data_IF_904305561833
#
_entry.id   IF_904305561833
#
_cell.length_a   1.000
_cell.length_b   1.000
_cell.length_c   1.000
_cell.angle_alpha   90.00
_cell.angle_beta   90.00
_cell.angle_gamma   90.00
#
_symmetry.space_group_name_H-M   'P 1'
#
loop_
_entity.id
_entity.type
_entity.pdbx_description
1 polymer ?
#
# COMPACT_ATOMS: atom_id res chain seq x y z
N UNK A 1 -20.81 13.87 40.86
CA UNK A 1 -20.88 13.41 39.59
C UNK A 1 -19.33 14.25 39.04
N UNK A 2 -18.81 13.34 38.00
CA UNK A 2 -17.37 13.50 38.04
C UNK A 2 -16.92 13.82 36.71
N UNK A 3 -15.83 15.02 36.86
CA UNK A 3 -15.80 15.70 36.00
C UNK A 3 -13.88 14.69 35.21
N UNK A 4 -14.01 14.66 34.33
CA UNK A 4 -12.70 13.79 33.22
C UNK A 4 -11.87 14.30 33.72
N UNK A 5 -11.03 14.70 34.75
CA UNK A 5 -9.58 15.03 34.21
C UNK A 5 -8.47 14.52 33.32
N UNK A 6 -8.18 15.69 32.94
CA UNK A 6 -6.74 15.05 31.36
C UNK A 6 -5.56 14.46 31.90
N UNK A 7 -4.71 13.62 30.89
CA UNK A 7 -3.87 12.71 30.93
C UNK A 7 -2.40 12.99 31.73
N UNK A 8 -2.45 14.07 32.89
CA UNK A 8 -1.39 14.06 34.21
C UNK A 8 -1.73 13.50 34.84
N UNK A 9 -2.58 12.73 35.57
CA UNK A 9 -2.35 11.70 36.65
C UNK A 9 -2.03 10.38 36.64
N UNK A 10 -1.31 10.28 35.77
CA UNK A 10 -0.93 8.26 35.40
C UNK A 10 0.59 8.35 36.23
N UNK A 11 1.18 9.36 35.59
CA UNK A 11 3.08 9.45 35.72
C UNK A 11 3.49 9.62 37.42
N UNK A 12 2.65 9.64 38.21
CA UNK A 12 3.09 9.38 39.65
C UNK A 12 3.50 8.22 40.36
N UNK A 13 2.99 7.46 39.89
CA UNK A 13 3.02 5.48 40.88
C UNK A 13 3.94 5.47 40.20
N UNK A 14 5.34 5.47 39.17
CA UNK A 14 6.27 4.23 39.48
C UNK A 14 7.67 4.89 39.49
N UNK A 15 7.83 6.59 39.86
CA UNK A 15 9.13 6.96 40.41
C UNK A 15 9.74 7.47 39.05
N UNK A 16 9.47 7.68 37.72
CA UNK A 16 10.63 8.26 36.87
C UNK A 16 10.96 9.40 36.79
N UNK A 17 12.06 10.07 37.07
CA UNK A 17 12.40 11.18 36.56
C UNK A 17 12.16 11.72 35.17
N UNK A 18 11.05 12.63 34.50
CA UNK A 18 11.46 12.95 33.51
C UNK A 18 12.69 13.91 33.46
N UNK A 19 13.65 13.76 33.03
CA UNK A 19 15.06 14.85 32.71
C UNK A 19 14.65 15.60 31.62
N UNK A 20 14.44 16.89 32.01
CA UNK A 20 13.70 18.04 31.21
C UNK A 20 14.84 18.48 29.79
N UNK A 21 15.85 17.31 29.19
CA UNK A 21 16.72 17.83 28.34
C UNK A 21 17.09 16.97 27.28
N UNK A 22 16.05 16.51 26.65
CA UNK A 22 15.92 15.56 25.36
C UNK A 22 15.51 16.29 24.53
N UNK A 23 15.30 17.61 24.01
CA UNK A 23 14.26 18.00 23.12
C UNK A 23 15.52 19.06 22.23
N UNK A 24 16.74 18.72 22.48
CA UNK A 24 18.12 19.39 21.42
C UNK A 24 19.09 18.05 21.37
N UNK A 25 18.70 17.28 20.18
CA UNK A 25 19.60 16.87 19.07
C UNK A 25 19.05 15.81 18.45
N UNK A 26 18.51 16.37 17.39
CA UNK A 26 17.53 15.61 16.54
C UNK A 26 17.72 16.83 15.44
N UNK A 27 18.52 17.46 14.51
CA UNK A 27 18.22 17.66 13.13
C UNK A 27 19.20 18.28 12.17
N UNK A 28 20.42 17.16 11.37
CA UNK A 28 20.86 17.49 10.25
C UNK A 28 20.56 16.33 9.72
N UNK A 29 19.73 15.91 9.08
CA UNK A 29 19.16 15.55 7.98
C UNK A 29 19.14 16.64 6.94
N UNK A 30 19.91 16.29 5.76
CA UNK A 30 20.47 17.71 4.70
C UNK A 30 18.78 17.14 4.30
N UNK A 31 18.08 18.58 3.66
CA UNK A 31 16.96 18.94 3.06
C UNK A 31 16.79 18.39 1.45
N UNK A 32 15.84 17.05 1.96
CA UNK A 32 15.79 16.17 0.58
C UNK A 32 15.22 17.44 -0.65
N UNK A 33 15.55 17.73 -1.49
CA UNK A 33 15.34 18.17 -2.75
C UNK A 33 13.72 17.98 -2.60
N UNK A 34 12.78 19.25 -3.26
CA UNK A 34 11.37 18.91 -3.15
C UNK A 34 11.15 17.97 -4.81
N UNK A 35 10.37 16.97 -3.75
CA UNK A 35 9.63 15.85 -5.02
C UNK A 35 9.48 17.07 -6.38
N UNK A 36 9.67 16.80 -8.00
CA UNK A 36 9.02 17.76 -8.80
C UNK A 36 7.15 17.41 -8.42
N UNK A 37 6.63 18.47 -8.64
CA UNK A 37 5.46 17.93 -8.30
C UNK A 37 4.72 17.29 -9.90
N UNK A 38 3.80 16.06 -9.16
CA UNK A 38 3.85 15.04 -10.39
C UNK A 38 2.40 15.49 -11.23
N UNK A 39 2.56 15.43 -12.30
CA UNK A 39 1.10 16.19 -13.43
C UNK A 39 -0.44 15.45 -12.94
N UNK A 40 -1.41 16.43 -12.60
CA UNK A 40 -2.47 15.46 -12.35
C UNK A 40 -3.38 14.30 -13.33
N UNK A 41 -3.30 13.20 -13.27
CA UNK A 41 -3.42 11.96 -13.76
C UNK A 41 -4.99 11.56 -13.57
N UNK A 42 -5.51 11.07 -14.50
CA UNK A 42 -6.94 10.45 -14.63
C UNK A 42 -6.44 8.72 -14.58
N UNK A 43 -7.29 7.85 -13.62
CA UNK A 43 -7.10 6.53 -13.49
C UNK A 43 -6.81 5.23 -15.10
N UNK A 44 -7.62 6.42 -16.01
CA UNK A 44 -7.61 5.97 -17.35
C UNK A 44 -6.07 5.94 -17.79
N UNK A 45 -5.59 7.09 -17.62
CA UNK A 45 -3.95 7.33 -17.85
C UNK A 45 -3.15 6.19 -17.17
N UNK A 46 -3.17 5.41 -16.43
CA UNK A 46 -2.26 4.36 -15.99
C UNK A 46 -2.38 3.21 -15.85
N UNK A 47 -3.41 3.03 -16.23
CA UNK A 47 -3.87 1.42 -16.40
C UNK A 47 -3.94 1.37 -17.76
N UNK A 48 -3.16 0.18 -18.54
CA UNK A 48 -3.13 0.17 -19.86
C UNK A 48 -4.69 -0.91 -20.15
N UNK A 49 -4.87 -1.62 -19.11
CA UNK A 49 -6.27 -2.67 -19.55
C UNK A 49 -7.31 -1.51 -19.12
N UNK A 50 -6.92 -0.05 -19.33
CA UNK A 50 -7.82 0.30 -19.71
C UNK A 50 -8.12 1.00 -20.89
N UNK A 51 -7.52 0.89 -22.04
CA UNK A 51 -6.69 1.20 -22.89
C UNK A 51 -6.36 -0.08 -24.23
N UNK A 52 -7.24 -0.39 -24.91
CA UNK A 52 -7.15 -1.85 -25.48
C UNK A 52 -6.24 -1.62 -27.08
N UNK A 53 -5.37 -0.31 -27.20
CA UNK A 53 -4.93 0.03 -28.75
C UNK A 53 -3.53 0.45 -28.55
N UNK A 54 -3.06 0.29 -27.25
CA UNK A 54 -1.89 0.67 -26.79
C UNK A 54 -0.79 -0.33 -27.50
N UNK A 55 -0.15 0.55 -27.98
CA UNK A 55 0.80 -0.61 -29.28
C UNK A 55 2.12 -0.93 -28.29
N UNK A 56 2.29 -2.42 -29.10
CA UNK A 56 2.89 -3.34 -28.12
C UNK A 56 4.52 -2.27 -28.44
N UNK A 57 4.65 -2.20 -27.02
CA UNK A 57 5.65 -1.15 -26.79
C UNK A 57 7.55 -2.10 -26.89
N UNK A 58 8.14 -2.16 -28.01
CA UNK A 58 9.64 -2.62 -27.73
C UNK A 58 10.00 -1.99 -26.51
N UNK A 59 10.49 -2.41 -25.44
CA UNK A 59 11.58 -2.15 -24.74
C UNK A 59 12.80 -1.89 -25.34
N UNK A 60 13.90 -0.53 -24.73
CA UNK A 60 15.24 -0.68 -25.39
C UNK A 60 16.30 -1.98 -25.30
N UNK A 61 16.66 -1.86 -26.02
CA UNK A 61 17.67 -2.92 -25.73
C UNK A 61 18.53 -2.89 -24.61
N UNK A 62 18.47 -2.17 -23.66
CA UNK A 62 19.31 -2.38 -22.51
C UNK A 62 19.17 -3.50 -21.60
N UNK A 63 16.85 -3.63 -21.89
CA UNK A 63 16.74 -3.87 -20.71
C UNK A 63 16.50 -5.59 -20.92
N UNK A 64 17.02 -6.10 -22.06
CA UNK A 64 17.88 -7.44 -22.66
C UNK A 64 19.19 -7.75 -22.02
N UNK A 65 20.01 -6.65 -21.73
CA UNK A 65 21.01 -6.67 -21.25
C UNK A 65 20.99 -6.83 -19.59
N UNK A 66 19.98 -6.20 -18.91
CA UNK A 66 19.76 -6.62 -17.95
C UNK A 66 19.19 -7.64 -17.41
N UNK A 67 18.15 -8.47 -18.40
CA UNK A 67 17.82 -9.99 -18.20
C UNK A 67 19.13 -10.98 -18.31
N UNK A 68 20.29 -10.17 -19.09
CA UNK A 68 21.43 -11.17 -19.31
C UNK A 68 22.28 -10.98 -18.08
N UNK A 69 22.08 -9.64 -17.71
CA UNK A 69 22.92 -9.59 -16.21
C UNK A 69 22.83 -10.27 -15.04
N UNK A 70 21.37 -10.44 -14.91
CA UNK A 70 21.24 -11.17 -13.98
C UNK A 70 20.45 -12.69 -13.75
N UNK A 71 20.97 -13.13 -15.05
CA UNK A 71 20.59 -14.62 -15.56
C UNK A 71 21.82 -15.69 -14.78
N UNK A 72 21.19 -16.66 -14.20
CA UNK A 72 22.16 -18.03 -13.86
C UNK A 72 21.29 -19.21 -14.03
N UNK A 73 22.12 -20.33 -13.74
CA UNK A 73 21.37 -21.61 -14.20
C UNK A 73 20.36 -21.83 -13.59
N UNK A 74 20.78 -21.57 -12.12
CA UNK A 74 19.77 -21.61 -11.24
C UNK A 74 18.33 -21.00 -10.99
N UNK A 75 18.17 -20.02 -11.74
CA UNK A 75 16.70 -19.33 -12.09
C UNK A 75 16.09 -20.53 -12.75
N UNK A 76 16.14 -21.33 -13.92
CA UNK A 76 15.60 -22.37 -14.49
C UNK A 76 15.08 -23.22 -13.65
N UNK A 77 15.45 -23.64 -12.43
CA UNK A 77 15.51 -24.31 -11.64
C UNK A 77 14.47 -23.91 -10.40
N UNK A 78 14.66 -22.73 -10.23
CA UNK A 78 13.97 -21.67 -9.20
C UNK A 78 12.18 -22.04 -9.72
N UNK A 79 12.25 -21.55 -10.92
CA UNK A 79 11.10 -21.42 -11.79
C UNK A 79 10.30 -22.82 -12.36
N UNK A 80 10.77 -23.85 -11.79
CA UNK A 80 10.13 -24.87 -12.13
C UNK A 80 9.77 -25.33 -10.46
N UNK A 81 10.18 -25.17 -9.73
CA UNK A 81 10.12 -25.26 -8.58
C UNK A 81 8.84 -24.96 -7.96
N UNK A 82 9.04 -23.19 -8.07
CA UNK A 82 7.83 -22.03 -8.04
C UNK A 82 6.66 -22.80 -8.67
N UNK A 83 6.63 -22.97 -10.05
CA UNK A 83 5.29 -23.51 -10.93
C UNK A 83 4.79 -25.17 -10.12
N UNK A 84 5.57 -25.64 -9.61
CA UNK A 84 5.21 -26.74 -8.48
C UNK A 84 4.10 -26.55 -7.61
N UNK A 85 4.73 -26.03 -6.82
CA UNK A 85 4.66 -25.16 -5.62
C UNK A 85 3.15 -24.41 -6.01
N UNK A 86 3.10 -23.76 -6.96
CA UNK A 86 1.66 -22.74 -7.20
C UNK A 86 0.68 -23.85 -7.46
N UNK A 87 0.71 -24.83 -8.39
CA UNK A 87 -0.18 -25.59 -8.53
C UNK A 87 -0.63 -26.50 -7.59
N UNK A 88 -0.24 -26.20 -6.02
CA UNK A 88 -0.46 -26.83 -5.29
C UNK A 88 -1.52 -25.80 -4.14
N UNK A 89 -0.71 -24.39 -4.29
CA UNK A 89 -1.56 -23.69 -3.19
C UNK A 89 -2.74 -23.11 -4.01
N UNK A 90 -2.65 -23.21 -5.96
CA UNK A 90 -4.06 -22.69 -5.90
C UNK A 90 -4.78 -23.64 -6.24
N UNK A 91 -5.06 -24.72 -5.98
CA UNK A 91 -5.39 -25.49 -6.64
C UNK A 91 -6.22 -25.56 -4.88
N UNK A 92 -5.73 -25.74 -3.42
CA UNK A 92 -5.70 -25.48 -2.44
C UNK A 92 -6.74 -23.78 -1.68
N UNK A 93 -6.08 -23.07 -2.83
CA UNK A 93 -7.33 -21.87 -3.00
C UNK A 93 -8.66 -22.28 -3.79
N UNK A 94 -8.25 -22.60 -4.69
CA UNK A 94 -9.81 -23.01 -5.65
C UNK A 94 -10.75 -23.92 -4.97
N UNK A 95 -10.07 -24.74 -3.99
CA UNK A 95 -11.19 -25.54 -3.01
C UNK A 95 -11.91 -24.76 -1.86
N UNK A 96 -11.08 -23.84 -1.52
CA UNK A 96 -11.57 -23.68 -0.39
C UNK A 96 -11.85 -22.17 -0.23
N UNK A 97 -11.83 -21.47 -1.79
CA UNK A 97 -12.72 -19.78 -2.27
C UNK A 97 -12.48 -18.61 -1.05
N UNK A 98 -13.71 -18.03 -0.96
CA UNK A 98 -13.70 -17.00 0.02
C UNK A 98 -13.38 -17.42 1.37
N UNK A 99 -12.86 -18.77 2.20
CA UNK A 99 -12.88 -18.56 3.45
C UNK A 99 -11.47 -18.82 3.44
N UNK A 100 -10.30 -18.88 2.70
CA UNK A 100 -8.93 -18.69 2.35
C UNK A 100 -8.61 -17.13 3.28
N UNK A 101 -9.31 -16.25 2.97
CA UNK A 101 -9.44 -15.15 3.30
C UNK A 101 -8.88 -14.67 4.81
N UNK A 102 -7.88 -15.01 5.74
CA UNK A 102 -8.22 -14.78 7.32
C UNK A 102 -8.61 -13.97 7.67
N UNK A 103 -8.90 -14.22 8.89
CA UNK A 103 -9.82 -12.93 9.51
C UNK A 103 -8.22 -12.33 10.32
N UNK A 104 -7.54 -13.36 10.60
CA UNK A 104 -6.06 -12.22 10.70
C UNK A 104 -4.53 -12.23 10.15
N UNK A 105 -4.16 -11.82 9.33
CA UNK A 105 -2.96 -11.41 8.62
C UNK A 105 -1.97 -13.10 8.38
N UNK A 106 -2.22 -13.98 7.82
CA UNK A 106 -1.25 -14.84 7.39
C UNK A 106 -1.03 -15.37 5.89
N UNK A 107 -1.87 -14.96 5.28
CA UNK A 107 -1.78 -15.31 3.79
C UNK A 107 -1.84 -14.02 2.88
N UNK A 108 -0.55 -12.66 3.21
CA UNK A 108 -0.63 -11.76 2.35
C UNK A 108 -1.71 -10.70 2.71
N UNK A 109 -3.03 -11.24 2.80
CA UNK A 109 -4.06 -10.54 3.21
C UNK A 109 -4.92 -10.63 4.67
N UNK A 110 -5.88 -9.69 5.16
CA UNK A 110 -6.80 -9.81 5.93
C UNK A 110 -7.94 -8.97 5.60
N UNK A 111 -9.06 -9.68 6.31
CA UNK A 111 -10.80 -8.97 6.04
C UNK A 111 -10.52 -8.47 8.11
N UNK A 112 -10.63 -7.44 8.48
CA UNK A 112 -11.32 -7.00 9.95
C UNK A 112 -12.53 -6.51 9.97
N UNK A 113 -13.46 -7.66 10.15
CA UNK A 113 -14.95 -6.94 10.94
C UNK A 113 -14.64 -6.91 12.03
N UNK A 114 -15.74 -5.31 12.05
CA UNK A 114 -16.47 -5.13 12.95
C UNK A 114 -15.18 -3.69 13.11
N UNK A 115 -14.86 -3.26 12.38
CA UNK A 115 -13.45 -2.18 13.24
C UNK A 115 -13.94 -0.71 12.96
N UNK A 116 -15.19 -0.49 12.39
CA UNK A 116 -15.84 0.88 12.46
C UNK A 116 -17.37 0.15 12.28
N UNK A 117 -18.50 0.86 13.44
CA UNK A 117 -19.75 0.99 13.73
C UNK A 117 -20.66 0.72 12.26
N UNK A 118 -21.29 0.13 12.08
CA UNK A 118 -21.71 -0.07 10.40
C UNK A 118 -22.60 1.27 10.77
N UNK A 119 -22.88 1.68 11.36
CA UNK A 119 -23.92 3.10 11.24
C UNK A 119 -22.96 4.55 11.18
N UNK A 120 -22.30 4.31 11.56
CA UNK A 120 -20.92 5.51 11.22
C UNK A 120 -20.84 4.93 10.22
N UNK A 121 -20.01 3.82 9.69
CA UNK A 121 -19.53 3.61 8.02
C UNK A 121 -20.88 4.15 7.17
N UNK A 122 -21.72 3.79 7.11
CA UNK A 122 -22.94 4.48 6.48
C UNK A 122 -23.36 5.88 6.86
N UNK A 123 -22.89 6.40 7.61
CA UNK A 123 -23.00 8.24 7.48
C UNK A 123 -21.86 8.78 7.04
N UNK A 124 -20.90 8.19 6.65
CA UNK A 124 -19.80 8.31 6.25
C UNK A 124 -20.20 8.74 4.54
N UNK A 125 -21.02 7.60 4.18
CA UNK A 125 -21.06 7.43 2.76
C UNK A 125 -22.16 8.57 2.21
N UNK A 126 -22.66 8.56 3.31
CA UNK A 126 -24.41 9.86 3.02
C UNK A 126 -24.03 11.13 2.95
N UNK A 127 -23.10 11.65 3.97
CA UNK A 127 -21.98 12.62 3.74
C UNK A 127 -21.69 13.06 2.42
N UNK A 128 -20.31 12.22 2.45
CA UNK A 128 -19.63 12.48 0.43
C UNK A 128 -21.06 12.81 0.33
N UNK A 129 -22.05 11.82 0.15
CA UNK A 129 -23.21 12.05 -1.44
C UNK A 129 -23.57 13.55 -0.80
N UNK A 130 -23.76 13.54 0.13
CA UNK A 130 -24.19 15.37 0.25
C UNK A 130 -23.37 16.45 -0.39
N UNK A 131 -21.98 16.48 0.15
CA UNK A 131 -20.37 16.81 -0.13
C UNK A 131 -20.82 16.55 -1.62
N UNK A 132 -20.84 16.00 -2.78
CA UNK A 132 -20.80 15.65 -3.94
C UNK A 132 -21.99 16.35 -4.42
N UNK A 133 -22.97 16.50 -3.86
CA UNK A 133 -24.53 17.41 -4.30
C UNK A 133 -23.98 18.71 -4.37
N UNK A 134 -23.98 18.93 -3.46
CA UNK A 134 -23.54 20.62 -2.85
C UNK A 134 -21.83 20.88 -3.65
N UNK A 135 -21.12 20.51 -4.76
CA UNK A 135 -19.99 20.97 -5.39
C UNK A 135 -20.09 20.44 -6.70
N UNK A 136 -21.01 21.05 -7.45
CA UNK A 136 -20.72 20.48 -8.83
C UNK A 136 -19.44 20.03 -10.27
N UNK A 137 -18.37 20.88 -9.09
CA UNK A 137 -17.32 20.77 -9.80
C UNK A 137 -16.33 19.87 -8.98
N UNK A 138 -16.83 18.25 -9.08
CA UNK A 138 -16.30 17.49 -8.30
C UNK A 138 -15.94 16.56 -9.87
N UNK A 139 -14.22 16.50 -9.33
CA UNK A 139 -13.87 15.57 -10.60
C UNK A 139 -14.17 13.82 -10.20
N UNK A 140 -14.14 13.13 -11.53
CA UNK A 140 -13.92 11.47 -10.99
C UNK A 140 -14.20 10.88 -12.32
N UNK A 141 -14.03 9.83 -11.95
CA UNK A 141 -14.31 8.49 -13.49
C UNK A 141 -15.50 7.88 -13.35
N UNK A 142 -15.98 6.92 -14.22
CA UNK A 142 -16.25 7.68 -15.38
C UNK A 142 -16.80 9.14 -15.82
N UNK A 143 -16.26 10.01 -16.48
CA UNK A 143 -16.85 11.36 -16.15
C UNK A 143 -18.30 11.45 -16.67
N UNK A 144 -19.21 10.99 -17.26
CA UNK A 144 -20.88 10.73 -16.75
C UNK A 144 -21.43 10.15 -16.10
N UNK A 145 -20.79 9.42 -15.17
CA UNK A 145 -21.26 8.41 -13.90
C UNK A 145 -20.45 8.37 -13.19
N UNK A 146 -19.82 9.31 -12.22
CA UNK A 146 -18.63 9.09 -11.40
C UNK A 146 -18.86 8.26 -10.59
N UNK A 147 -17.77 7.21 -10.32
CA UNK A 147 -17.62 6.06 -9.30
C UNK A 147 -16.41 6.06 -8.24
N UNK A 148 -15.38 6.49 -9.07
CA UNK A 148 -14.10 7.14 -8.56
C UNK A 148 -14.49 8.78 -8.22
N UNK A 149 -13.98 9.14 -7.01
CA UNK A 149 -13.88 10.12 -6.81
C UNK A 149 -12.43 10.90 -6.66
N UNK A 150 -12.33 12.12 -7.35
CA UNK A 150 -10.81 12.66 -7.03
C UNK A 150 -11.19 13.66 -5.94
N UNK A 151 -12.06 12.78 -4.51
CA UNK A 151 -11.59 13.34 -3.50
C UNK A 151 -10.84 13.10 -2.48
N UNK A 152 -10.22 13.57 -1.87
CA UNK A 152 -9.03 13.20 -0.75
C UNK A 152 -9.23 14.13 0.67
N UNK A 153 -9.95 14.59 0.58
CA UNK A 153 -9.87 15.38 2.17
C UNK A 153 -11.48 16.18 3.23
N UNK A 154 -12.00 15.20 2.04
CA UNK A 154 -13.63 15.36 2.98
C UNK A 154 -13.92 14.52 4.41
N UNK A 155 -14.87 15.31 5.04
CA UNK A 155 -14.93 15.18 6.64
C UNK A 155 -14.99 14.22 7.04
N UNK A 156 -15.68 13.15 5.65
CA UNK A 156 -16.03 11.59 6.57
C UNK A 156 -14.61 10.85 5.89
N UNK A 157 -13.55 11.07 5.11
CA UNK A 157 -12.45 10.33 4.35
C UNK A 157 -11.59 10.82 6.00
N UNK A 158 -11.35 12.35 6.71
CA UNK A 158 -10.62 12.41 7.70
C UNK A 158 -10.70 11.66 8.61
N UNK A 159 -12.56 11.51 8.98
CA UNK A 159 -12.96 10.89 10.13
C UNK A 159 -12.74 9.06 10.10
N UNK A 160 -12.38 8.66 8.74
CA UNK A 160 -12.10 7.31 8.95
C UNK A 160 -10.21 7.27 9.14
N UNK A 161 -9.89 8.04 8.43
CA UNK A 161 -8.10 8.02 8.81
C UNK A 161 -7.88 7.97 10.11
N UNK A 162 -8.32 8.82 10.64
CA UNK A 162 -8.68 8.94 12.09
C UNK A 162 -9.22 8.47 13.16
N UNK A 163 -10.17 7.32 12.93
CA UNK A 163 -10.73 6.44 13.37
C UNK A 163 -10.04 5.39 14.07
N UNK A 164 -10.14 5.34 15.52
CA UNK A 164 -8.86 4.87 16.34
C UNK A 164 -8.93 3.39 16.04
N UNK A 165 -10.09 2.26 15.70
CA UNK A 165 -9.93 0.87 15.30
C UNK A 165 -9.00 0.74 14.06
N UNK A 166 -8.88 2.41 13.49
CA UNK A 166 -8.62 1.64 12.07
C UNK A 166 -6.74 2.19 12.54
N UNK A 167 -6.87 3.39 13.30
CA UNK A 167 -4.89 3.30 13.49
C UNK A 167 -4.52 2.12 14.19
N UNK A 168 -5.44 1.22 15.41
CA UNK A 168 -5.11 0.68 15.59
C UNK A 168 -4.65 -0.96 14.80
N UNK A 169 -5.85 -1.34 13.90
CA UNK A 169 -5.93 -2.01 12.55
C UNK A 169 -4.39 -1.88 12.29
N UNK A 170 -3.99 -0.61 12.03
CA UNK A 170 -2.56 -0.14 11.04
C UNK A 170 -1.65 -0.59 11.96
N UNK A 171 -1.69 -0.43 13.19
CA UNK A 171 -0.66 -0.81 13.74
C UNK A 171 0.14 -2.29 14.08
N UNK A 172 -1.46 -2.94 14.18
CA UNK A 172 -1.20 -4.64 14.01
C UNK A 172 -0.83 -4.98 13.01
N UNK A 173 -1.30 -4.43 11.64
CA UNK A 173 -0.70 -4.69 10.27
C UNK A 173 0.80 -4.53 10.28
N UNK A 174 1.42 -3.05 10.65
CA UNK A 174 2.84 -2.60 10.41
C UNK A 174 3.96 -3.65 11.79
N UNK A 175 2.90 -3.87 12.73
CA UNK A 175 3.83 -4.96 13.05
C UNK A 175 4.12 -6.44 12.91
N UNK A 176 3.92 -6.72 11.68
CA UNK A 176 4.02 -7.78 11.14
C UNK A 176 5.18 -7.79 10.42
N UNK A 177 5.31 -6.03 9.94
CA UNK A 177 6.64 -6.22 9.13
C UNK A 177 8.02 -6.06 9.94
N UNK A 178 9.10 -5.71 9.13
CA UNK A 178 10.02 -5.83 10.60
C UNK A 178 11.29 -5.01 9.97
N UNK A 179 12.49 -4.78 10.42
CA UNK A 179 13.86 -4.13 9.41
C UNK A 179 15.13 -5.12 9.91
N UNK A 180 14.97 -6.07 9.18
CA UNK A 180 16.46 -6.88 9.23
C UNK A 180 17.67 -6.11 9.47
N UNK A 181 17.59 -5.16 8.84
CA UNK A 181 19.01 -4.08 8.94
C UNK A 181 19.13 -3.36 10.59
N UNK A 182 18.13 -3.73 11.71
CA UNK A 182 18.34 -2.93 12.76
C UNK A 182 18.48 -1.52 12.89
N UNK A 183 18.20 -0.62 11.86
CA UNK A 183 18.99 0.74 11.08
C UNK A 183 17.72 1.54 12.16
N UNK A 184 16.57 1.37 12.12
CA UNK A 184 15.73 1.71 12.58
C UNK A 184 15.18 3.00 11.60
N UNK A 185 15.58 3.00 10.49
CA UNK A 185 15.32 3.61 9.27
C UNK A 185 13.60 4.24 9.03
N UNK A 186 12.86 2.29 9.16
CA UNK A 186 11.22 2.72 9.35
C UNK A 186 10.64 2.29 10.86
N UNK A 187 10.08 3.11 10.84
CA UNK A 187 9.14 2.98 12.23
C UNK A 187 7.68 2.21 11.83
N UNK A 188 7.97 1.32 12.05
CA UNK A 188 6.86 0.10 11.70
C UNK A 188 5.65 0.08 12.72
N UNK A 189 5.36 0.58 13.49
CA UNK A 189 4.27 1.40 14.72
C UNK A 189 3.75 2.26 14.69
N UNK A 190 4.30 3.31 13.52
CA UNK A 190 3.63 4.76 13.63
C UNK A 190 2.94 5.03 12.14
N UNK A 191 1.54 4.91 11.82
CA UNK A 191 0.78 4.92 10.81
C UNK A 191 0.94 6.36 10.66
N UNK A 192 0.86 6.45 8.97
CA UNK A 192 1.05 8.24 8.36
C UNK A 192 -0.36 8.08 7.77
N UNK A 193 -0.75 8.94 7.82
CA UNK A 193 -2.20 9.19 6.84
C UNK A 193 -1.46 9.15 4.97
N UNK A 194 -1.89 8.28 4.25
CA UNK A 194 -1.93 8.92 2.75
C UNK A 194 -3.52 9.23 2.45
N UNK A 195 -3.35 10.27 1.68
CA UNK A 195 -4.67 10.69 0.91
C UNK A 195 -5.23 10.06 -0.51
N UNK A 196 -5.42 9.37 -0.05
CA UNK A 196 -6.46 8.37 -1.15
C UNK A 196 -7.66 8.70 -1.77
N UNK A 197 -8.22 8.71 -2.81
CA UNK A 197 -9.55 8.81 -3.41
C UNK A 197 -10.51 7.71 -2.51
N UNK A 198 -11.96 7.73 -3.06
CA UNK A 198 -12.69 7.06 -2.71
C UNK A 198 -13.38 6.33 -3.96
N UNK A 199 -14.35 5.41 -3.96
CA UNK A 199 -14.89 4.56 -4.52
C UNK A 199 -16.55 4.43 -4.00
N UNK A 200 -17.78 4.75 -4.89
CA UNK A 200 -18.93 4.61 -4.26
C UNK A 200 -19.32 3.93 -5.97
N UNK A 201 -19.54 2.52 -5.44
CA UNK A 201 -20.41 1.94 -6.71
C UNK A 201 -21.20 1.46 -6.76
N UNK A 202 -21.88 2.38 -7.99
CA UNK A 202 -23.74 1.67 -8.42
C UNK A 202 -24.21 0.72 -9.52
N UNK A 203 -25.23 0.13 -8.65
CA UNK A 203 -25.47 -1.46 -9.20
C UNK A 203 -25.34 -1.14 -10.76
N UNK A 204 -25.05 -2.41 -11.81
CA UNK A 204 -24.96 -2.48 -13.17
C UNK A 204 -23.86 -1.66 -13.93
N UNK A 205 -22.56 -1.53 -13.30
CA UNK A 205 -21.49 -0.69 -13.95
C UNK A 205 -20.53 -1.55 -13.85
N UNK A 206 -19.97 -1.60 -14.73
CA UNK A 206 -18.93 -2.93 -15.27
C UNK A 206 -17.86 -1.82 -15.90
N UNK A 207 -17.80 -0.72 -16.30
CA UNK A 207 -16.65 0.08 -16.56
C UNK A 207 -15.10 0.00 -16.08
N UNK A 208 -15.25 -0.20 -14.63
CA UNK A 208 -13.87 -0.01 -14.04
C UNK A 208 -13.68 -1.31 -13.57
N UNK A 209 -13.27 -2.36 -14.50
CA UNK A 209 -12.65 -3.30 -14.12
C UNK A 209 -11.28 -3.75 -14.20
N UNK A 210 -10.48 -3.44 -13.78
CA UNK A 210 -9.01 -3.87 -13.46
C UNK A 210 -8.56 -4.68 -13.57
N UNK A 211 -7.75 -5.59 -14.86
CA UNK A 211 -7.17 -7.01 -14.88
C UNK A 211 -6.44 -7.29 -13.04
N UNK A 212 -5.59 -8.45 -13.23
CA UNK A 212 -4.97 -8.26 -12.18
C UNK A 212 -3.48 -7.58 -11.77
N UNK A 213 -3.30 -6.78 -11.02
CA UNK A 213 -1.97 -5.80 -11.14
C UNK A 213 -1.40 -6.06 -9.56
N UNK A 214 0.13 -5.23 -9.60
CA UNK A 214 0.75 -5.28 -8.11
C UNK A 214 1.20 -3.84 -8.29
N UNK A 215 0.94 -2.86 -7.50
CA UNK A 215 0.91 -1.90 -7.61
C UNK A 215 2.40 -1.21 -6.72
N UNK A 216 3.22 0.31 -6.95
CA UNK A 216 4.22 0.37 -5.88
C UNK A 216 5.47 0.13 -6.59
N UNK A 217 5.49 0.66 -8.27
CA UNK A 217 6.52 0.51 -9.33
C UNK A 217 5.94 -0.83 -10.36
N UNK A 218 6.70 -1.06 -11.89
CA UNK A 218 6.36 -1.91 -12.34
C UNK A 218 7.84 -2.56 -12.51
N UNK A 219 8.74 -2.19 -13.79
CA UNK A 219 9.67 -2.68 -14.83
C UNK A 219 10.94 -1.95 -13.08
N UNK A 220 10.85 -1.23 -12.16
CA UNK A 220 10.97 -0.78 -11.30
C UNK A 220 11.85 -1.77 -10.33
N UNK A 221 11.04 -2.61 -10.45
CA UNK A 221 11.43 -4.08 -9.37
C UNK A 221 12.72 -5.09 -9.83
N UNK A 222 13.06 -4.40 -11.29
CA UNK A 222 14.21 -4.98 -11.73
C UNK A 222 15.26 -3.76 -12.16
N UNK A 223 14.78 -3.07 -12.60
CA UNK A 223 15.60 -2.18 -12.88
C UNK A 223 16.47 -0.93 -11.86
N UNK A 224 15.27 -0.80 -10.73
CA UNK A 224 16.22 -0.30 -9.14
C UNK A 224 16.87 -1.02 -8.76
N UNK A 225 18.57 -1.19 -8.70
CA UNK A 225 19.26 -1.78 -8.18
C UNK A 225 18.98 -2.54 -6.61
N UNK A 226 18.16 -1.38 -5.61
CA UNK A 226 17.54 -1.18 -4.42
C UNK A 226 16.27 -1.76 -4.10
N UNK A 227 15.54 -1.73 -4.97
CA UNK A 227 14.18 -2.16 -5.22
C UNK A 227 14.88 -3.75 -5.68
N UNK A 228 15.91 -4.27 -6.80
CA UNK A 228 15.99 -5.90 -7.15
C UNK A 228 16.43 -6.48 -5.80
N UNK A 229 16.84 -5.64 -4.84
CA UNK A 229 17.96 -6.42 -3.80
C UNK A 229 16.71 -7.23 -2.70
N UNK A 230 15.23 -6.54 -2.89
CA UNK A 230 14.32 -7.19 -2.04
C UNK A 230 14.14 -8.78 -2.71
N UNK A 231 14.14 -8.82 -3.58
CA UNK A 231 14.16 -10.14 -4.41
C UNK A 231 15.23 -11.19 -4.57
N UNK A 232 16.44 -10.33 -3.91
CA UNK A 232 17.89 -11.16 -3.49
C UNK A 232 17.74 -12.95 -3.65
N UNK A 233 16.90 -13.13 -2.57
CA UNK A 233 16.82 -14.89 -2.45
C UNK A 233 16.39 -15.32 -3.72
N UNK A 234 15.77 -14.75 -4.31
CA UNK A 234 14.43 -15.45 -5.75
C UNK A 234 15.89 -15.49 -6.21
N UNK A 235 16.38 -13.94 -6.97
CA UNK A 235 17.37 -13.78 -8.02
C UNK A 235 19.02 -14.80 -7.90
N UNK A 236 19.03 -14.99 -6.92
CA UNK A 236 20.14 -15.82 -6.33
C UNK A 236 19.70 -17.57 -7.33
N UNK A 237 18.80 -18.04 -7.32
CA UNK A 237 18.95 -19.12 -8.58
C UNK A 237 18.54 -20.05 -7.04
N UNK A 238 18.08 -21.53 -7.78
CA UNK A 238 17.74 -22.82 -7.39
C UNK A 238 16.85 -22.71 -6.39
N UNK A 239 17.12 -23.54 -4.75
CA UNK A 239 15.46 -23.03 -4.16
C UNK A 239 15.73 -21.83 -2.30
N UNK A 240 16.51 -20.98 -2.88
CA UNK A 240 16.59 -19.67 -2.43
C UNK A 240 15.12 -18.60 -2.13
N UNK A 241 14.52 -18.87 -3.46
CA UNK A 241 12.51 -18.49 -2.98
C UNK A 241 12.04 -18.78 -1.86
N UNK A 242 12.83 -20.02 -1.51
CA UNK A 242 12.05 -20.54 0.24
C UNK A 242 11.98 -20.24 0.83
N UNK A 243 13.23 -19.17 1.26
CA UNK A 243 13.92 -18.02 2.11
C UNK A 243 13.46 -16.58 1.79
N UNK A 244 12.83 -16.42 0.65
CA UNK A 244 12.37 -15.05 0.74
C UNK A 244 11.36 -14.80 1.87
N UNK A 245 11.77 -13.77 2.52
CA UNK A 245 11.33 -12.95 3.26
C UNK A 245 10.43 -11.69 2.74
N UNK A 246 8.82 -11.88 2.50
CA UNK A 246 7.87 -10.57 1.89
C UNK A 246 7.93 -9.74 2.93
N UNK A 247 7.96 -10.06 4.07
CA UNK A 247 7.76 -9.00 5.34
C UNK A 247 8.85 -8.04 5.54
N UNK A 248 10.00 -8.31 4.73
CA UNK A 248 11.52 -7.76 5.58
C UNK A 248 11.16 -5.89 4.14
N UNK A 249 11.45 -4.73 5.57
CA UNK A 249 10.94 -3.76 4.79
C UNK A 249 11.99 -3.00 4.52
N UNK A 250 13.21 -3.35 5.29
CA UNK A 250 14.63 -2.87 5.22
C UNK A 250 14.94 -2.40 3.63
N UNK A 251 15.29 -3.44 2.36
CA UNK A 251 15.45 -2.55 1.12
C UNK A 251 14.26 -2.11 0.24
N UNK A 252 13.23 -2.09 0.96
CA UNK A 252 11.92 -1.27 0.21
C UNK A 252 11.91 -0.04 0.82
N UNK A 253 13.00 0.84 1.75
CA UNK A 253 12.53 1.94 2.39
C UNK A 253 13.09 3.20 1.04
N UNK A 254 13.99 2.69 0.61
CA UNK A 254 14.91 3.15 -0.44
C UNK A 254 14.74 2.72 -1.42
N UNK A 255 14.31 1.74 -2.28
CA UNK A 255 13.47 1.23 -3.37
C UNK A 255 12.86 2.47 -4.37
N UNK A 256 13.20 3.16 -5.27
CA UNK A 256 12.86 4.18 -6.03
C UNK A 256 11.70 3.36 -7.18
N UNK A 257 10.32 3.00 -6.57
CA UNK A 257 9.54 2.97 -6.83
C UNK A 257 8.55 3.37 -8.40
N UNK A 258 9.27 4.66 -8.58
CA UNK A 258 9.05 5.12 -10.12
C UNK A 258 10.11 6.05 -10.65
N UNK A 259 10.66 5.47 -11.47
CA UNK A 259 12.15 5.93 -12.06
C UNK A 259 11.54 7.10 -13.43
N UNK A 260 10.89 6.73 -14.09
CA UNK A 260 9.92 7.23 -15.20
C UNK A 260 9.17 8.23 -14.54
N UNK A 261 8.66 8.98 -13.80
CA UNK A 261 8.20 9.86 -13.11
C UNK A 261 6.30 9.70 -13.80
N UNK A 262 6.13 8.28 -14.16
CA UNK A 262 4.49 7.80 -14.27
C UNK A 262 3.52 8.76 -13.34
N UNK A 263 2.30 9.60 -14.27
CA UNK A 263 1.03 9.69 -13.49
C UNK A 263 0.60 8.74 -12.60
N UNK A 264 0.64 9.59 -11.27
CA UNK A 264 -0.50 8.42 -10.25
C UNK A 264 0.77 7.35 -9.60
N UNK A 265 1.92 7.66 -9.85
CA UNK A 265 2.64 6.23 -8.93
C UNK A 265 2.63 6.83 -7.45
N UNK A 266 2.65 5.58 -6.67
CA UNK A 266 2.42 5.98 -4.99
C UNK A 266 4.08 6.64 -5.04
N UNK A 267 3.85 7.90 -3.74
CA UNK A 267 4.78 8.23 -3.61
C UNK A 267 5.69 8.00 -2.06
N UNK A 268 5.32 6.93 -1.52
CA UNK A 268 5.44 6.55 -0.28
C UNK A 268 5.09 4.86 -0.71
N UNK A 269 6.56 4.29 0.38
CA UNK A 269 6.30 2.80 0.53
C UNK A 269 5.13 2.23 1.71
N UNK A 270 4.23 1.75 1.20
CA UNK A 270 3.26 0.82 1.75
C UNK A 270 3.30 -0.38 2.02
N UNK A 271 3.45 -0.93 3.07
CA UNK A 271 3.39 -1.92 3.70
C UNK A 271 2.10 -3.11 3.23
N UNK A 272 1.33 -2.28 3.67
CA UNK A 272 -0.30 -2.50 2.72
C UNK A 272 -1.27 -1.61 2.58
N UNK A 273 -1.79 -1.96 1.59
CA UNK A 273 -3.14 -1.77 0.49
C UNK A 273 -4.28 -2.14 1.51
N UNK A 274 -5.29 -1.21 1.45
CA UNK A 274 -6.60 -1.39 1.88
C UNK A 274 -7.57 -0.48 2.36
N UNK A 275 -8.78 -0.57 2.39
CA UNK A 275 -9.62 -0.15 2.16
C UNK A 275 -10.77 -0.43 3.42
N UNK A 276 -11.73 0.95 3.70
CA UNK A 276 -12.89 0.84 4.71
C UNK A 276 -14.22 0.68 4.03
N UNK A 277 -14.83 -0.31 4.08
CA UNK A 277 -16.18 -0.86 3.32
C UNK A 277 -17.13 0.24 3.99
N UNK A 278 -18.10 1.21 3.31
CA UNK A 278 -19.41 1.83 3.61
C UNK A 278 -20.64 1.42 3.25
N UNK A 279 -20.58 0.13 2.91
CA UNK A 279 -22.17 -0.19 2.13
C UNK A 279 -22.08 -1.92 2.10
#
# INVERSE_FOLDING_TARGET
MLTTAGPLRFARRYGLQVGRNLYRTMMASSPASPRPQKGEGDISAVFASLRPDDPVNVFPPRFAEMKRAMWNDGLAQSWKEVLEALEVETAHIAEQGERIIPQIPMAGCAVVKGAVPKEEAISWKKDIQKYVAANPGVKGFPADNIQVFELYNTRSQIRARTHPSILETQRVLLSLWHDHSGAGEARLDTPISYFDRLRIRFAGDAKFALGPHVDGGSIERWEDLTYRSCFRNILAGGSGWKTHDPYDAAPRVHAIQDLYSAPSQCSIFRPWQGWTVMS
#
